data_IF_540170406553
#
_entry.id   IF_540170406553
#
_cell.length_a   1.000
_cell.length_b   1.000
_cell.length_c   1.000
_cell.angle_alpha   90.00
_cell.angle_beta   90.00
_cell.angle_gamma   90.00
#
_symmetry.space_group_name_H-M   'P 1'
#
loop_
_entity.id
_entity.type
_entity.pdbx_description
1 polymer ?
#
# COMPACT_ATOMS: atom_id res chain seq x y z
N UNK A 1 -9.13 -24.71 -19.01
CA UNK A 1 -8.79 -23.16 -18.00
C UNK A 1 -7.39 -24.22 -17.02
N UNK A 2 -7.09 -25.63 -17.25
CA UNK A 2 -6.02 -25.38 -17.12
C UNK A 2 -4.40 -25.10 -17.84
N UNK A 3 -4.93 -25.20 -18.87
CA UNK A 3 -4.35 -24.66 -20.41
C UNK A 3 -3.89 -23.06 -20.45
N UNK A 4 -4.72 -22.29 -19.68
CA UNK A 4 -4.41 -20.79 -19.53
C UNK A 4 -3.89 -20.47 -18.45
N UNK A 5 -4.34 -21.16 -17.26
CA UNK A 5 -3.06 -20.94 -16.11
C UNK A 5 -1.74 -21.60 -16.43
N UNK A 6 -1.45 -22.74 -16.71
CA UNK A 6 -0.22 -22.70 -17.24
C UNK A 6 0.66 -22.01 -18.38
N UNK A 7 0.20 -21.40 -18.92
CA UNK A 7 0.63 -19.83 -19.74
C UNK A 7 0.89 -18.76 -19.26
N UNK A 8 -0.15 -18.99 -18.40
CA UNK A 8 0.22 -17.78 -17.24
C UNK A 8 1.49 -17.35 -16.20
N UNK A 9 1.75 -18.77 -15.59
CA UNK A 9 2.58 -19.16 -14.94
C UNK A 9 4.26 -19.17 -16.03
N UNK A 10 3.89 -19.57 -17.02
CA UNK A 10 5.27 -19.41 -17.96
C UNK A 10 5.51 -18.31 -18.61
N UNK A 11 4.72 -16.93 -18.55
CA UNK A 11 4.45 -15.65 -19.30
C UNK A 11 5.24 -15.12 -17.96
N UNK A 12 4.98 -15.11 -16.45
CA UNK A 12 5.27 -14.84 -15.37
C UNK A 12 6.58 -15.39 -14.94
N UNK A 13 7.26 -16.56 -14.99
CA UNK A 13 8.35 -17.40 -15.28
C UNK A 13 9.36 -16.30 -16.03
N UNK A 14 9.16 -16.17 -17.05
CA UNK A 14 9.44 -15.24 -18.04
C UNK A 14 10.34 -13.47 -18.01
N UNK A 15 8.67 -13.65 -17.28
CA UNK A 15 9.06 -11.89 -16.99
C UNK A 15 10.07 -11.73 -15.46
N UNK A 16 10.16 -12.82 -14.65
CA UNK A 16 10.97 -12.78 -13.52
C UNK A 16 12.46 -12.76 -13.97
N UNK A 17 12.84 -14.18 -14.85
CA UNK A 17 13.80 -14.28 -15.77
C UNK A 17 14.40 -13.01 -16.38
N UNK A 18 13.73 -12.44 -17.04
CA UNK A 18 14.16 -11.41 -17.61
C UNK A 18 14.24 -9.90 -16.78
N UNK A 19 13.77 -9.41 -15.64
CA UNK A 19 13.97 -8.89 -15.13
C UNK A 19 15.09 -9.25 -14.12
N UNK A 20 15.12 -10.36 -13.51
CA UNK A 20 16.37 -10.88 -12.83
C UNK A 20 18.05 -10.79 -13.49
N UNK A 21 17.54 -10.93 -15.07
CA UNK A 21 18.85 -11.19 -16.27
C UNK A 21 19.33 -9.59 -16.09
N UNK A 22 18.08 -8.25 -16.47
CA UNK A 22 18.41 -6.93 -16.51
C UNK A 22 19.38 -6.79 -15.08
N UNK A 23 18.78 -7.06 -14.36
CA UNK A 23 19.03 -6.51 -12.94
C UNK A 23 20.67 -7.01 -12.48
N UNK A 24 21.51 -8.05 -13.47
CA UNK A 24 22.68 -8.77 -13.36
C UNK A 24 23.84 -8.27 -14.32
N UNK A 25 23.20 -7.45 -15.66
CA UNK A 25 23.85 -7.11 -16.54
C UNK A 25 24.27 -5.85 -16.14
N UNK A 26 23.34 -5.43 -15.36
CA UNK A 26 23.92 -3.64 -14.86
C UNK A 26 24.85 -3.32 -14.24
N UNK A 27 25.75 -4.01 -14.08
CA UNK A 27 26.98 -3.86 -13.16
C UNK A 27 27.03 -3.28 -11.80
N UNK A 28 26.22 -3.13 -11.47
CA UNK A 28 26.25 -2.40 -9.98
C UNK A 28 26.16 -4.02 -8.81
N UNK A 29 27.47 -3.34 -8.39
CA UNK A 29 27.85 -4.77 -6.98
C UNK A 29 26.33 -4.11 -5.90
N UNK A 30 25.99 -5.40 -5.91
CA UNK A 30 24.53 -5.74 -5.68
C UNK A 30 25.41 -5.73 -3.71
N UNK A 31 25.67 -5.29 -2.94
CA UNK A 31 26.02 -5.52 -1.51
C UNK A 31 24.53 -6.17 -1.27
N UNK A 32 24.91 -7.36 -0.91
CA UNK A 32 23.86 -8.17 -0.18
C UNK A 32 23.41 -7.52 1.21
N UNK A 33 22.58 -6.34 0.91
CA UNK A 33 21.86 -6.20 2.22
C UNK A 33 20.73 -7.02 2.20
N UNK A 34 20.31 -7.86 3.44
CA UNK A 34 19.44 -8.66 3.40
C UNK A 34 17.87 -8.03 3.44
N UNK A 35 17.79 -8.37 1.92
CA UNK A 35 16.64 -7.59 1.22
C UNK A 35 15.30 -8.64 2.07
N UNK A 36 14.47 -7.91 2.38
CA UNK A 36 13.10 -8.53 2.94
C UNK A 36 11.97 -7.95 2.40
N UNK A 37 11.88 -8.42 1.40
CA UNK A 37 11.05 -8.31 0.42
C UNK A 37 9.52 -9.51 0.31
N UNK A 38 8.34 -8.53 0.72
CA UNK A 38 7.21 -9.82 0.41
C UNK A 38 6.34 -9.04 -0.53
N UNK A 39 5.08 -9.85 -0.86
CA UNK A 39 3.80 -9.61 -1.65
C UNK A 39 2.33 -9.86 -1.02
N UNK A 40 1.99 -8.85 -0.67
CA UNK A 40 0.65 -8.78 -0.35
C UNK A 40 -0.58 -9.46 -0.99
N UNK A 41 -1.27 -10.10 -1.04
CA UNK A 41 -2.37 -10.17 -2.41
C UNK A 41 -3.90 -9.86 -1.51
N UNK A 42 -4.17 -8.85 -2.18
CA UNK A 42 -5.51 -8.48 -1.49
C UNK A 42 -6.85 -7.91 -2.46
N UNK A 43 -8.10 -8.03 -1.92
CA UNK A 43 -9.04 -7.27 -2.69
C UNK A 43 -9.20 -6.11 -3.26
N UNK A 44 -9.13 -5.48 -3.96
CA UNK A 44 -9.59 -4.15 -4.02
C UNK A 44 -10.98 -3.72 -3.93
N UNK A 45 -11.52 -2.61 -3.71
CA UNK A 45 -12.79 -1.82 -3.74
C UNK A 45 -13.94 -2.51 -4.47
N UNK A 46 -13.37 -2.38 -5.74
CA UNK A 46 -14.42 -2.85 -6.59
C UNK A 46 -14.23 -4.60 -7.05
N UNK A 47 -13.63 -5.26 -5.82
CA UNK A 47 -13.28 -6.64 -6.32
C UNK A 47 -12.35 -7.25 -6.83
N UNK A 48 -11.40 -6.26 -7.44
CA UNK A 48 -10.32 -6.79 -8.29
C UNK A 48 -8.81 -6.96 -7.42
N UNK A 49 -8.21 -8.10 -7.78
CA UNK A 49 -7.24 -8.21 -7.13
C UNK A 49 -6.10 -7.06 -7.12
N UNK A 50 -5.71 -6.65 -6.11
CA UNK A 50 -4.56 -5.63 -5.83
C UNK A 50 -3.10 -6.55 -5.21
N UNK A 51 -2.06 -6.14 -5.90
CA UNK A 51 -0.56 -6.76 -5.37
C UNK A 51 -0.09 -5.46 -4.93
N UNK A 52 0.29 -5.78 -3.93
CA UNK A 52 0.99 -4.95 -3.28
C UNK A 52 2.39 -5.47 -2.70
N UNK A 53 3.39 -4.78 -3.06
CA UNK A 53 4.74 -4.59 -2.74
C UNK A 53 5.27 -4.32 -1.65
N UNK A 54 6.07 -5.13 -0.65
CA UNK A 54 6.60 -4.48 0.50
C UNK A 54 8.24 -4.70 0.87
N UNK A 55 9.11 -3.69 0.93
CA UNK A 55 10.19 -4.51 1.61
C UNK A 55 11.17 -3.12 0.93
N UNK A 56 12.02 -3.50 0.43
CA UNK A 56 13.64 -2.40 0.23
C UNK A 56 12.78 -2.28 -1.26
N UNK A 57 12.31 -1.32 -1.90
CA UNK A 57 12.35 -1.33 -3.22
C UNK A 57 13.71 -1.15 -4.20
N UNK A 58 13.73 -2.28 -4.84
CA UNK A 58 15.34 -2.33 -5.86
C UNK A 58 15.54 -1.51 -6.56
N UNK A 59 14.26 -0.61 -7.01
CA UNK A 59 14.32 0.21 -8.00
C UNK A 59 14.48 1.83 -7.66
N UNK A 60 14.15 1.70 -6.70
CA UNK A 60 14.40 3.13 -5.59
C UNK A 60 16.35 3.27 -5.76
N UNK A 61 16.15 4.16 -6.28
CA UNK A 61 18.04 4.33 -6.64
C UNK A 61 18.16 5.59 -5.50
N UNK A 62 17.21 6.10 -4.12
CA UNK A 62 17.18 6.75 -3.27
C UNK A 62 17.06 5.78 -2.15
N UNK A 63 17.59 4.45 -2.19
CA UNK A 63 17.24 3.87 -0.84
C UNK A 63 15.68 3.49 0.18
N UNK A 64 15.13 4.57 -0.44
CA UNK A 64 13.52 4.10 0.40
C UNK A 64 13.11 2.68 0.50
N UNK A 65 12.39 2.52 1.85
CA UNK A 65 11.77 1.23 2.27
C UNK A 65 9.98 1.77 2.00
N UNK A 66 9.79 0.68 1.55
CA UNK A 66 8.04 0.74 1.44
C UNK A 66 7.92 -0.32 2.62
N UNK A 67 6.97 0.88 3.78
CA UNK A 67 6.67 0.25 5.06
C UNK A 67 5.46 -0.63 5.20
N UNK A 68 5.77 -1.82 6.03
CA UNK A 68 4.30 -2.53 6.08
C UNK A 68 3.12 -1.95 7.02
N UNK A 69 2.06 -2.20 6.34
CA UNK A 69 0.81 -1.17 6.81
C UNK A 69 -0.27 -2.59 6.66
N UNK A 70 -1.37 -2.17 7.68
CA UNK A 70 -2.51 -2.84 7.31
C UNK A 70 -3.70 -2.37 7.72
N UNK A 71 -4.65 -2.71 6.74
CA UNK A 71 -5.87 -1.60 6.46
C UNK A 71 -7.34 -2.69 7.38
N UNK A 72 -7.47 -2.20 8.48
CA UNK A 72 -8.87 -2.69 9.28
C UNK A 72 -9.71 -1.68 8.74
N UNK A 73 -10.89 -2.46 8.34
CA UNK A 73 -12.44 -1.97 8.48
C UNK A 73 -13.36 -2.24 9.85
N UNK A 74 -14.36 -1.52 9.95
CA UNK A 74 -15.44 -1.18 10.72
C UNK A 74 -16.46 -0.81 10.22
N UNK A 75 -17.31 -1.49 9.48
CA UNK A 75 -18.65 -1.27 9.40
C UNK A 75 -19.94 -0.89 9.61
N UNK A 76 -19.50 -1.32 11.19
CA UNK A 76 -20.45 -0.58 12.16
C UNK A 76 -20.36 0.68 12.90
N UNK A 77 -18.99 0.94 12.91
CA UNK A 77 -18.19 2.37 13.30
C UNK A 77 -18.74 3.28 12.25
N UNK A 78 -18.23 2.82 11.15
CA UNK A 78 -17.96 3.17 9.31
C UNK A 78 -16.53 4.10 9.77
N UNK A 79 -15.70 3.25 9.95
CA UNK A 79 -14.58 3.87 10.13
C UNK A 79 -13.26 3.24 9.21
N UNK A 80 -12.27 3.09 9.06
CA UNK A 80 -11.26 2.83 8.19
C UNK A 80 -10.23 2.91 8.85
N UNK A 81 -9.67 2.48 9.40
CA UNK A 81 -8.23 2.12 10.36
C UNK A 81 -7.04 1.66 9.51
N UNK A 82 -6.47 2.25 9.09
CA UNK A 82 -4.97 2.15 8.45
C UNK A 82 -3.64 2.23 9.81
N UNK A 83 -2.72 1.37 9.84
CA UNK A 83 -1.81 0.60 10.76
C UNK A 83 -0.21 0.64 9.73
N UNK A 84 0.68 1.39 10.18
CA UNK A 84 1.94 1.64 8.78
C UNK A 84 3.01 1.25 10.06
N UNK A 85 4.03 0.50 10.13
CA UNK A 85 4.99 0.50 10.31
C UNK A 85 6.09 1.23 10.04
N UNK A 86 7.00 2.28 10.61
CA UNK A 86 7.49 3.13 10.74
C UNK A 86 8.73 3.73 11.71
N UNK A 87 9.76 2.29 11.90
CA UNK A 87 10.28 2.31 13.15
C UNK A 87 11.29 3.24 13.02
N UNK A 88 11.85 3.61 13.73
CA UNK A 88 12.77 4.73 13.76
C UNK A 88 13.03 5.99 13.26
N UNK A 89 11.85 6.57 13.22
CA UNK A 89 11.55 8.21 12.62
C UNK A 89 10.82 9.12 13.75
N UNK A 90 10.90 10.49 13.79
CA UNK A 90 10.67 11.08 14.40
C UNK A 90 8.97 11.60 14.05
N UNK A 91 8.12 11.51 14.75
CA UNK A 91 6.93 12.23 13.94
C UNK A 91 6.60 13.49 13.42
N UNK A 92 7.63 14.75 13.56
CA UNK A 92 7.93 16.14 13.20
C UNK A 92 8.30 15.74 11.26
N UNK A 93 9.01 14.27 11.32
CA UNK A 93 9.61 13.92 9.82
C UNK A 93 8.31 13.19 8.81
N UNK A 94 7.32 12.49 9.57
CA UNK A 94 6.50 12.20 8.74
C UNK A 94 5.07 12.94 7.60
N UNK A 95 5.07 12.95 6.58
CA UNK A 95 4.22 13.69 5.72
C UNK A 95 3.36 12.52 5.17
N UNK A 96 2.54 12.95 5.64
CA UNK A 96 1.22 12.09 5.07
C UNK A 96 -0.02 12.71 4.17
N UNK A 97 -0.65 12.56 2.98
CA UNK A 97 -1.30 12.94 2.24
C UNK A 97 -2.35 11.91 1.98
N UNK A 98 -3.68 12.30 1.63
CA UNK A 98 -5.00 11.51 1.78
C UNK A 98 -5.86 11.88 0.72
N UNK A 99 -6.08 11.04 -0.57
CA UNK A 99 -7.18 11.20 -1.15
C UNK A 99 -8.35 10.87 -1.05
N UNK A 100 -9.60 10.30 -1.40
CA UNK A 100 -10.97 9.33 -1.07
C UNK A 100 -10.59 8.23 -1.37
N UNK A 101 -9.43 7.84 -1.89
CA UNK A 101 -8.68 6.36 -2.39
C UNK A 101 -7.55 5.76 -2.08
N UNK A 102 -6.89 7.06 -1.74
CA UNK A 102 -5.34 6.62 -1.90
C UNK A 102 -4.86 7.58 -0.36
N UNK A 103 -3.26 6.75 -0.24
CA UNK A 103 -2.96 7.43 0.75
C UNK A 103 -1.58 7.38 0.54
N UNK A 104 -0.71 8.56 0.73
CA UNK A 104 0.73 8.47 0.63
C UNK A 104 1.60 8.80 1.73
N UNK A 105 2.42 8.25 2.41
CA UNK A 105 3.47 8.27 3.03
C UNK A 105 4.52 8.55 2.95
N UNK A 106 5.52 9.26 3.43
CA UNK A 106 7.16 9.81 3.17
C UNK A 106 7.74 10.39 4.81
N UNK A 107 8.52 9.55 4.87
CA UNK A 107 9.51 10.14 6.25
C UNK A 107 10.67 9.55 5.55
N UNK A 108 11.66 10.43 6.19
CA UNK A 108 12.95 10.21 5.58
C UNK A 108 13.90 11.15 6.91
N UNK A 109 14.88 10.30 7.34
CA UNK A 109 15.71 10.76 8.36
C UNK A 109 16.95 10.11 8.37
N UNK A 110 17.97 10.43 7.97
CA UNK A 110 19.48 9.84 7.65
C UNK A 110 19.52 8.82 6.82
N UNK A 111 19.99 7.64 6.96
CA UNK A 111 20.09 6.80 6.38
C UNK A 111 18.54 6.22 6.72
N UNK A 112 17.67 6.35 6.98
CA UNK A 112 16.00 5.28 7.16
C UNK A 112 14.97 6.23 6.70
N UNK A 113 14.89 5.61 5.43
CA UNK A 113 13.83 6.34 4.30
C UNK A 113 12.52 5.93 4.10
N UNK A 114 11.45 5.97 4.54
CA UNK A 114 10.22 5.62 4.06
C UNK A 114 9.22 6.07 3.60
N UNK A 115 8.65 5.31 2.08
CA UNK A 115 7.76 5.97 1.55
C UNK A 115 6.87 5.15 0.55
N UNK A 116 6.06 5.18 0.85
CA UNK A 116 4.68 4.31 0.18
C UNK A 116 3.16 5.05 -0.44
N UNK A 117 2.82 4.12 -1.04
CA UNK A 117 1.50 4.91 -1.58
C UNK A 117 0.73 3.54 -2.01
N UNK A 118 -0.65 3.83 -1.18
CA UNK A 118 -1.48 2.78 -1.59
C UNK A 118 -2.97 3.20 -1.68
N UNK A 119 -4.19 1.73 -2.37
CA UNK A 119 -5.30 1.91 -2.64
C UNK A 119 -6.00 2.20 -1.16
N UNK A 120 -6.56 2.87 -0.83
CA UNK A 120 -7.58 2.41 0.35
C UNK A 120 -8.76 1.30 0.04
N UNK A 121 -9.15 0.12 0.93
CA UNK A 121 -9.73 -0.60 0.55
C UNK A 121 -11.13 -0.05 0.49
N UNK A 122 -11.74 1.23 0.82
CA UNK A 122 -12.76 1.83 1.32
C UNK A 122 -12.42 3.54 0.74
N UNK A 123 -13.59 4.10 0.06
CA UNK A 123 -13.36 5.26 -0.52
C UNK A 123 -14.14 5.85 0.87
N UNK A 124 -13.04 7.27 1.48
CA UNK A 124 -13.16 7.99 2.71
C UNK A 124 -12.87 9.42 2.21
N UNK A 125 -13.54 10.26 3.90
CA UNK A 125 -13.81 11.35 3.64
C UNK A 125 -12.09 11.62 3.81
N UNK A 126 -11.04 12.74 3.24
CA UNK A 126 -9.74 12.66 3.30
C UNK A 126 -9.75 13.98 4.25
N UNK A 127 -10.97 14.53 4.77
CA UNK A 127 -10.71 15.60 6.10
C UNK A 127 -11.44 15.15 7.01
N UNK A 128 -11.64 13.93 7.31
CA UNK A 128 -11.95 12.84 8.64
C UNK A 128 -10.92 12.58 9.21
N UNK A 129 -9.52 12.22 8.44
CA UNK A 129 -8.48 12.17 8.82
C UNK A 129 -7.74 12.42 10.09
N UNK A 130 -7.10 11.33 10.95
CA UNK A 130 -6.73 11.29 12.03
C UNK A 130 -5.62 10.94 11.79
N UNK A 131 -4.45 11.30 12.77
CA UNK A 131 -3.17 10.60 12.26
C UNK A 131 -2.50 10.48 14.13
N UNK A 132 -2.03 9.23 14.67
CA UNK A 132 -0.91 8.94 15.63
C UNK A 132 -0.30 8.72 15.81
N UNK A 133 1.24 8.99 15.98
CA UNK A 133 2.09 8.00 16.04
C UNK A 133 2.76 7.67 17.06
N UNK A 134 3.12 6.23 17.99
CA UNK A 134 3.59 6.26 19.12
C UNK A 134 4.40 4.91 18.74
N UNK A 135 5.64 4.37 19.83
CA UNK A 135 6.54 3.54 19.54
C UNK A 135 6.51 3.03 17.99
N UNK A 136 6.92 3.64 17.17
CA UNK A 136 7.25 3.24 15.27
C UNK A 136 5.75 2.97 14.97
N UNK A 137 5.25 2.98 16.01
CA UNK A 137 3.48 2.85 14.66
C UNK A 137 2.57 3.77 14.47
N UNK A 138 2.54 4.28 13.09
CA UNK A 138 1.68 5.27 12.57
C UNK A 138 0.24 4.47 12.45
N UNK A 139 -0.68 5.05 13.50
CA UNK A 139 -2.19 4.95 13.12
C UNK A 139 -2.80 5.94 12.32
N UNK A 140 -3.60 5.78 11.30
CA UNK A 140 -4.27 6.63 10.50
C UNK A 140 -5.94 6.05 10.55
N UNK A 141 -6.67 7.02 11.03
CA UNK A 141 -8.24 6.55 11.23
C UNK A 141 -9.31 7.90 10.38
N UNK A 142 -9.87 7.14 9.11
CA UNK A 142 -11.12 8.14 7.99
C UNK A 142 -12.71 7.56 8.55
N UNK A 143 -13.12 8.41 8.37
CA UNK A 143 -14.81 7.83 8.40
C UNK A 143 -15.14 7.43 6.94
N UNK A 144 -15.57 6.36 6.43
CA UNK A 144 -15.94 5.74 5.59
C UNK A 144 -16.81 6.89 4.97
N UNK A 145 -16.74 6.68 3.70
CA UNK A 145 -17.86 7.79 2.76
C UNK A 145 -18.61 6.60 2.24
N UNK A 146 -19.89 7.03 2.76
CA UNK A 146 -21.22 6.29 2.72
C UNK A 146 -21.70 6.37 1.26
N UNK A 147 -21.29 5.36 -0.01
CA UNK A 147 -21.70 5.73 -1.28
C UNK A 147 -23.43 5.20 -1.66
N UNK A 148 -24.36 5.19 -0.71
CA UNK A 148 -25.43 4.75 -0.81
C UNK A 148 -26.17 5.97 -0.65
N UNK A 149 -25.78 7.17 -0.56
CA UNK A 149 -26.56 8.04 -0.70
C UNK A 149 -25.92 9.40 -2.24
N UNK A 150 -25.22 8.51 -2.71
CA UNK A 150 -25.10 9.56 -3.90
C UNK A 150 -26.01 9.11 -4.88
N UNK A 151 -27.19 9.94 -5.52
CA UNK A 151 -28.03 9.82 -6.47
C UNK A 151 -28.85 9.02 -6.27
N UNK A 152 -29.38 8.27 -5.02
CA UNK A 152 -30.07 7.28 -5.10
C UNK A 152 -30.99 7.65 -4.20
N UNK A 153 -32.23 7.76 -4.24
CA UNK A 153 -33.69 8.52 -3.91
C UNK A 153 -34.67 7.02 -3.32
N UNK A 154 -34.90 6.71 -1.72
CA UNK A 154 -35.81 5.89 -1.74
C UNK A 154 -37.49 6.20 -2.24
N UNK A 155 -37.92 5.37 -3.00
CA UNK A 155 -39.32 6.11 -4.05
C UNK A 155 -40.16 4.90 -3.14
N UNK A 156 -41.13 5.74 -2.62
CA UNK A 156 -42.10 4.67 -1.64
C UNK A 156 -43.10 4.46 -2.89
N UNK A 157 -43.88 3.17 -2.49
CA UNK A 157 -44.46 2.32 -3.96
C UNK A 157 -45.82 2.41 -3.17
N UNK A 158 -46.76 3.21 -3.69
CA UNK A 158 -47.70 3.47 -3.31
C UNK A 158 -49.41 2.72 -3.61
#
# INVERSE_FOLDING_TARGET
>A
LLDELDRSFEEMEREIEEAVRHGFESGRKVFARPFVAGISMGMGPEGKPTIQLFGSDPLSSEGFRSPIHEQVIDDNAKTLRVIVELPGVEKSIIEIAASEDRVSIKAEKDARKYRSEFTLKREVDPESAKAEYKNGILDLFFLIKDKTNKGYRRVSVV
#
